data_IF_905949910862
#
_entry.id   IF_905949910862
#
_cell.length_a   1.000
_cell.length_b   1.000
_cell.length_c   1.000
_cell.angle_alpha   90.00
_cell.angle_beta   90.00
_cell.angle_gamma   90.00
#
_symmetry.space_group_name_H-M   'P 1'
#
loop_
_entity.id
_entity.type
_entity.pdbx_description
1 polymer ?
#
# COMPACT_ATOMS: atom_id res chain seq x y z
N UNK A 1 44.23 8.02 -24.02
CA UNK A 1 45.41 6.94 -23.92
C UNK A 1 46.22 7.80 -22.66
N UNK A 2 46.48 7.31 -21.87
CA UNK A 2 47.21 6.86 -20.73
C UNK A 2 46.54 7.78 -19.38
N UNK A 3 46.37 7.26 -17.91
CA UNK A 3 46.07 7.38 -16.85
C UNK A 3 46.81 7.92 -16.00
N UNK A 4 46.32 8.86 -14.73
CA UNK A 4 46.42 9.45 -13.93
C UNK A 4 46.43 8.30 -12.47
N UNK A 5 47.62 8.08 -12.11
CA UNK A 5 48.04 6.90 -10.60
C UNK A 5 47.60 7.94 -9.54
N UNK A 6 47.12 7.57 -8.22
CA UNK A 6 47.84 7.88 -7.31
C UNK A 6 46.59 8.07 -6.25
N UNK A 7 46.34 7.66 -5.13
CA UNK A 7 46.97 6.51 -4.39
C UNK A 7 46.81 6.68 -2.84
N UNK A 8 46.65 6.27 -1.80
CA UNK A 8 46.17 5.82 -0.64
C UNK A 8 45.43 6.88 0.10
N UNK A 9 44.48 6.54 0.96
CA UNK A 9 44.63 5.56 2.10
C UNK A 9 43.62 5.40 3.12
N UNK A 10 43.55 4.36 3.05
CA UNK A 10 43.40 3.18 4.34
C UNK A 10 42.74 4.13 5.44
N UNK A 11 41.72 4.32 6.11
CA UNK A 11 41.52 4.13 8.07
C UNK A 11 40.64 3.02 8.51
N UNK A 12 40.91 1.88 8.85
CA UNK A 12 40.26 1.15 9.77
C UNK A 12 39.43 2.01 10.90
N UNK A 13 38.24 1.03 11.41
CA UNK A 13 37.84 0.91 12.56
C UNK A 13 38.05 1.82 13.74
N UNK A 14 36.52 2.13 13.96
CA UNK A 14 36.20 1.98 15.70
C UNK A 14 35.50 1.75 15.85
N UNK A 15 35.27 0.26 16.90
CA UNK A 15 34.10 0.45 17.57
C UNK A 15 33.64 1.25 18.15
N UNK A 16 32.50 1.65 18.58
CA UNK A 16 31.69 2.44 19.60
C UNK A 16 30.66 1.83 20.59
N UNK A 17 30.61 1.34 21.74
CA UNK A 17 30.02 0.21 22.51
C UNK A 17 28.37 0.96 22.83
N UNK A 18 27.22 0.10 22.35
CA UNK A 18 25.66 0.74 23.08
C UNK A 18 26.09 0.44 24.75
N UNK A 19 25.84 1.75 25.26
CA UNK A 19 25.82 1.53 27.36
C UNK A 19 24.18 2.39 27.26
N UNK A 20 23.24 1.52 27.92
CA UNK A 20 21.85 1.78 28.12
C UNK A 20 22.24 2.54 29.06
N UNK A 21 21.51 3.30 30.02
CA UNK A 21 21.08 3.55 31.08
C UNK A 21 19.79 3.34 31.60
N UNK A 22 19.84 2.47 33.02
CA UNK A 22 18.57 2.08 33.85
C UNK A 22 17.91 3.38 34.02
N UNK A 23 16.40 2.88 34.08
CA UNK A 23 15.21 3.52 34.65
C UNK A 23 15.78 4.53 36.22
N UNK A 24 15.00 5.94 36.28
CA UNK A 24 14.85 7.11 37.35
C UNK A 24 13.13 6.87 37.44
N UNK A 25 12.88 6.58 38.43
CA UNK A 25 11.20 7.25 38.65
C UNK A 25 11.77 8.47 39.65
N UNK A 26 10.68 9.63 38.99
CA UNK A 26 10.96 11.13 39.45
C UNK A 26 9.78 11.53 38.91
N UNK A 27 9.34 11.80 40.23
CA UNK A 27 7.90 12.70 40.31
C UNK A 27 7.93 13.89 39.83
N UNK A 28 7.20 14.19 38.99
CA UNK A 28 6.56 15.43 38.30
C UNK A 28 6.23 16.34 39.41
N UNK A 29 5.92 17.65 39.54
CA UNK A 29 5.02 18.62 39.86
C UNK A 29 3.89 19.31 39.07
N UNK A 30 2.77 19.17 39.72
CA UNK A 30 1.49 19.97 39.00
C UNK A 30 1.75 21.46 39.61
N UNK A 31 2.15 22.13 38.00
CA UNK A 31 2.11 23.53 37.82
C UNK A 31 1.14 23.34 36.50
N UNK A 32 -0.21 24.38 36.53
CA UNK A 32 -1.01 25.00 35.81
C UNK A 32 -1.21 25.78 35.04
N UNK A 33 -0.80 25.28 33.93
CA UNK A 33 -0.58 26.87 32.66
C UNK A 33 -2.45 26.68 32.19
N UNK A 34 -3.10 27.44 32.41
CA UNK A 34 -4.01 27.74 31.69
C UNK A 34 -4.11 28.00 30.49
N UNK A 35 -4.65 27.26 29.78
CA UNK A 35 -5.03 26.99 28.11
C UNK A 35 -6.19 28.06 27.25
N UNK A 36 -5.29 29.17 27.07
CA UNK A 36 -6.95 30.02 26.88
C UNK A 36 -7.05 29.12 25.42
N UNK A 37 -9.07 29.23 25.57
CA UNK A 37 -9.78 28.42 25.28
C UNK A 37 -9.87 29.98 23.44
N UNK A 38 -9.11 28.58 22.59
CA UNK A 38 -9.77 29.19 21.19
C UNK A 38 -10.93 29.37 21.10
N UNK A 39 -12.23 30.24 20.80
CA UNK A 39 -12.81 30.52 20.54
C UNK A 39 -13.39 29.76 19.19
N UNK A 40 -13.94 28.59 18.80
CA UNK A 40 -14.33 28.29 17.72
C UNK A 40 -15.13 28.99 16.84
N UNK A 41 -14.80 28.96 15.40
CA UNK A 41 -15.61 30.24 14.54
C UNK A 41 -16.73 29.57 14.38
N UNK A 42 -17.66 30.56 14.65
CA UNK A 42 -18.60 30.41 14.34
C UNK A 42 -19.33 30.47 13.04
N UNK A 43 -18.93 29.43 12.44
CA UNK A 43 -20.11 29.27 10.92
C UNK A 43 -21.74 29.52 10.83
N UNK A 44 -21.59 30.75 10.55
CA UNK A 44 -23.02 31.25 10.13
C UNK A 44 -23.45 30.86 8.94
N UNK A 45 -24.67 29.73 8.73
CA UNK A 45 -24.77 29.38 7.66
C UNK A 45 -25.52 30.62 6.41
N UNK A 46 -24.85 30.71 5.17
CA UNK A 46 -25.03 31.46 4.47
C UNK A 46 -26.19 31.18 4.15
N UNK A 47 -27.04 32.86 3.49
CA UNK A 47 -28.49 32.94 2.98
C UNK A 47 -29.27 32.33 2.33
N UNK A 48 -30.27 31.43 2.00
CA UNK A 48 -30.93 30.87 1.47
C UNK A 48 -31.16 31.00 0.16
N UNK A 49 -30.08 31.22 -0.72
CA UNK A 49 -30.44 31.92 -2.31
C UNK A 49 -29.01 31.43 -3.02
N UNK A 50 -28.36 30.38 -2.74
CA UNK A 50 -27.34 29.26 -3.76
C UNK A 50 -27.73 28.99 -4.82
N UNK A 51 -27.26 28.48 -5.87
CA UNK A 51 -27.92 27.55 -6.68
C UNK A 51 -27.60 26.13 -6.27
N UNK A 52 -29.11 25.81 -6.99
CA UNK A 52 -29.19 24.37 -6.81
C UNK A 52 -27.70 23.44 -7.28
N UNK A 53 -26.91 23.19 -6.75
CA UNK A 53 -25.58 22.76 -7.34
C UNK A 53 -25.88 20.84 -6.67
N UNK A 54 -26.84 20.76 -6.30
CA UNK A 54 -27.63 18.88 -6.10
C UNK A 54 -28.31 18.83 -7.52
N UNK A 55 -28.60 19.50 -8.13
CA UNK A 55 -29.43 18.91 -9.43
C UNK A 55 -28.47 18.43 -10.93
N UNK A 56 -26.92 19.06 -10.74
CA UNK A 56 -26.38 19.21 -12.03
C UNK A 56 -25.83 17.65 -11.77
N UNK A 57 -25.32 17.09 -10.61
CA UNK A 57 -24.92 15.86 -10.13
C UNK A 57 -25.75 14.79 -10.39
N UNK A 58 -27.18 14.84 -10.23
CA UNK A 58 -28.19 13.97 -10.42
C UNK A 58 -28.26 13.45 -12.10
N UNK A 59 -27.90 14.23 -12.67
CA UNK A 59 -28.21 14.15 -14.44
C UNK A 59 -26.86 13.75 -14.91
N UNK A 60 -25.70 13.65 -14.33
CA UNK A 60 -24.92 12.49 -15.31
C UNK A 60 -25.10 10.74 -15.22
N UNK A 61 -24.41 10.52 -16.52
CA UNK A 61 -24.59 8.93 -16.16
C UNK A 61 -24.03 8.16 -15.47
N UNK A 62 -24.30 7.00 -15.10
CA UNK A 62 -23.39 6.30 -14.19
C UNK A 62 -21.87 6.14 -14.61
N UNK A 63 -21.71 5.97 -15.90
CA UNK A 63 -20.28 5.69 -16.12
C UNK A 63 -19.27 7.26 -16.23
N UNK A 64 -20.02 8.66 -16.63
CA UNK A 64 -19.69 9.51 -16.50
C UNK A 64 -19.28 9.93 -14.74
N UNK A 65 -20.32 9.53 -13.89
CA UNK A 65 -19.90 9.32 -12.74
C UNK A 65 -18.88 8.96 -12.17
N UNK A 66 -18.39 7.43 -12.05
CA UNK A 66 -17.48 6.53 -12.12
C UNK A 66 -16.27 7.46 -12.61
N UNK A 67 -16.12 7.69 -13.79
CA UNK A 67 -14.62 8.65 -14.23
C UNK A 67 -14.24 9.53 -13.71
N UNK A 68 -15.73 10.48 -13.14
CA UNK A 68 -15.06 11.37 -12.68
C UNK A 68 -15.17 10.95 -10.98
N UNK A 69 -15.48 10.24 -10.62
CA UNK A 69 -15.42 9.87 -8.63
C UNK A 69 -13.51 9.46 -9.48
N UNK A 70 -13.13 8.30 -10.21
CA UNK A 70 -11.75 7.95 -10.49
C UNK A 70 -11.02 9.13 -10.80
N UNK A 71 -11.04 10.09 -11.23
CA UNK A 71 -10.66 11.62 -11.45
C UNK A 71 -10.23 12.16 -10.03
N UNK A 72 -11.19 12.23 -9.39
CA UNK A 72 -11.05 12.89 -8.18
C UNK A 72 -10.20 12.14 -7.04
N UNK A 73 -10.34 10.39 -6.82
CA UNK A 73 -9.55 10.19 -6.13
C UNK A 73 -8.43 9.91 -6.45
N UNK A 74 -8.04 9.61 -7.62
CA UNK A 74 -6.49 10.44 -8.37
C UNK A 74 -5.96 11.73 -7.48
N UNK A 75 -6.51 12.49 -8.20
CA UNK A 75 -6.29 13.97 -7.73
C UNK A 75 -5.79 14.47 -6.12
N UNK A 76 -6.45 13.67 -5.45
CA UNK A 76 -6.47 13.35 -3.96
C UNK A 76 -5.21 12.99 -3.45
N UNK A 77 -5.15 11.62 -4.25
CA UNK A 77 -3.64 10.91 -3.98
C UNK A 77 -2.56 11.57 -4.47
N UNK A 78 -2.56 12.15 -5.41
CA UNK A 78 -1.29 12.62 -5.83
C UNK A 78 -0.92 13.78 -5.37
N UNK A 79 -2.20 14.46 -4.75
CA UNK A 79 -2.04 15.87 -3.82
C UNK A 79 -1.56 15.45 -2.75
N UNK A 80 -2.03 14.57 -2.14
CA UNK A 80 -1.43 13.95 -0.64
C UNK A 80 0.14 13.60 -0.73
N UNK A 81 0.65 12.63 -1.88
CA UNK A 81 2.08 12.44 -1.85
C UNK A 81 2.85 13.39 -2.00
N UNK A 82 2.34 14.64 -2.94
CA UNK A 82 3.22 16.15 -3.09
C UNK A 82 3.31 16.68 -2.14
N UNK A 83 2.51 16.70 -1.51
CA UNK A 83 2.34 17.06 -0.09
C UNK A 83 3.25 16.52 1.24
N UNK A 84 2.76 15.17 1.34
CA UNK A 84 3.73 14.68 2.05
C UNK A 84 5.05 14.55 1.46
N UNK A 85 5.30 14.64 0.54
CA UNK A 85 7.31 14.06 -0.08
C UNK A 85 8.01 15.66 0.37
N UNK A 86 6.90 16.63 -0.24
CA UNK A 86 7.66 17.94 0.21
C UNK A 86 7.57 18.76 1.64
N UNK A 87 6.80 18.46 2.65
CA UNK A 87 6.73 18.60 3.91
C UNK A 87 7.87 17.91 5.14
N UNK A 88 7.56 16.46 4.49
CA UNK A 88 7.99 15.28 5.66
C UNK A 88 9.23 14.64 4.95
N UNK A 89 9.67 14.49 3.56
CA UNK A 89 10.64 13.87 2.68
C UNK A 89 10.28 12.48 2.54
N UNK A 90 10.53 11.41 2.05
CA UNK A 90 10.71 10.25 2.18
C UNK A 90 10.23 9.12 3.49
N UNK A 91 10.86 9.74 4.66
CA UNK A 91 10.17 9.64 5.96
C UNK A 91 8.61 9.62 6.37
N UNK A 92 8.50 10.50 5.57
CA UNK A 92 6.80 10.92 5.69
C UNK A 92 6.37 10.16 5.01
N UNK A 93 6.56 9.43 3.78
CA UNK A 93 5.87 9.07 2.93
C UNK A 93 5.95 7.95 3.01
N UNK A 94 6.96 6.73 4.02
CA UNK A 94 6.98 5.90 4.30
C UNK A 94 6.26 5.51 5.79
N UNK A 95 5.93 6.79 6.54
CA UNK A 95 4.91 6.73 8.14
C UNK A 95 3.81 6.68 7.31
N UNK A 96 3.32 7.27 6.18
CA UNK A 96 2.29 7.67 5.46
C UNK A 96 1.32 5.69 4.86
N UNK A 97 2.65 5.09 4.15
CA UNK A 97 2.34 3.73 3.81
C UNK A 97 1.94 2.80 4.95
N UNK A 98 3.06 2.52 5.68
CA UNK A 98 2.62 2.01 7.17
C UNK A 98 1.35 2.79 8.12
N UNK A 99 0.99 3.81 7.83
CA UNK A 99 -0.66 4.01 8.56
C UNK A 99 -2.00 3.55 7.76
N UNK A 100 -1.73 4.12 6.20
CA UNK A 100 -2.33 3.56 4.85
C UNK A 100 -2.43 1.59 5.03
N UNK A 101 -1.55 1.01 5.26
CA UNK A 101 -1.70 -0.61 5.43
C UNK A 101 -2.24 -1.39 6.62
N UNK A 102 -1.96 -0.23 7.50
CA UNK A 102 -2.78 -0.85 8.66
C UNK A 102 -4.30 -0.36 8.85
N UNK A 103 -4.53 0.37 8.56
CA UNK A 103 -6.09 1.05 8.43
C UNK A 103 -6.53 0.05 7.63
N UNK A 104 -6.08 -0.07 5.76
CA UNK A 104 -6.64 -0.60 4.71
C UNK A 104 -6.82 -2.29 5.31
N UNK A 105 -5.66 -2.87 5.90
CA UNK A 105 -5.38 -4.62 6.77
C UNK A 105 -7.04 -4.58 7.47
N UNK A 106 -7.11 -3.59 8.46
CA UNK A 106 -8.11 -3.30 9.70
C UNK A 106 -9.76 -3.69 8.88
N UNK A 107 -9.60 -2.77 8.06
CA UNK A 107 -10.78 -3.03 7.17
C UNK A 107 -11.24 -4.08 6.57
N UNK A 108 -9.77 -4.67 5.88
CA UNK A 108 -9.64 -6.24 5.23
C UNK A 108 -10.58 -7.26 5.81
N UNK A 109 -9.94 -7.15 6.62
CA UNK A 109 -10.33 -7.99 8.21
C UNK A 109 -11.52 -7.83 9.00
N UNK A 110 -12.43 -6.83 8.62
CA UNK A 110 -13.69 -6.90 8.78
C UNK A 110 -14.66 -6.36 8.16
N UNK A 111 -14.51 -6.36 6.35
CA UNK A 111 -14.95 -7.11 5.86
C UNK A 111 -14.78 -8.34 4.96
N UNK A 112 -14.16 -9.28 5.52
CA UNK A 112 -13.67 -10.66 4.63
C UNK A 112 -15.01 -11.18 4.28
N UNK A 113 -15.70 -11.50 3.49
CA UNK A 113 -16.93 -12.44 3.64
C UNK A 113 -16.25 -13.95 4.28
N UNK A 114 -17.69 -14.52 4.99
CA UNK A 114 -17.66 -15.23 5.44
C UNK A 114 -16.85 -17.07 4.75
N UNK A 115 -16.16 -17.88 5.01
CA UNK A 115 -15.15 -18.76 4.48
C UNK A 115 -14.76 -18.61 3.17
N UNK A 116 -13.89 -17.05 2.94
CA UNK A 116 -12.96 -16.86 2.07
C UNK A 116 -11.83 -16.74 2.45
N UNK A 117 -10.33 -17.17 2.46
CA UNK A 117 -9.52 -17.33 2.98
C UNK A 117 -8.59 -15.66 2.60
N UNK A 118 -8.07 -15.21 3.66
CA UNK A 118 -7.31 -13.52 3.75
C UNK A 118 -6.67 -13.54 2.15
N UNK A 119 -5.40 -14.40 1.69
CA UNK A 119 -5.10 -14.49 0.54
C UNK A 119 -6.33 -13.72 -0.61
N UNK A 120 -7.25 -15.09 -0.94
CA UNK A 120 -8.53 -15.01 -1.62
C UNK A 120 -8.92 -13.50 -1.52
N UNK A 121 -9.54 -13.20 -0.53
CA UNK A 121 -9.67 -11.84 -0.26
C UNK A 121 -9.20 -10.56 -0.77
N UNK A 122 -7.57 -10.84 -0.46
CA UNK A 122 -6.43 -9.54 -0.78
C UNK A 122 -6.25 -9.88 -1.98
N UNK A 123 -6.66 -10.52 -2.71
CA UNK A 123 -5.81 -10.96 -4.23
C UNK A 123 -7.26 -10.41 -5.37
N UNK A 124 -8.29 -10.52 -4.70
CA UNK A 124 -9.49 -10.40 -5.31
C UNK A 124 -9.86 -8.62 -5.22
N UNK A 125 -9.41 -7.86 -3.93
CA UNK A 125 -9.59 -6.60 -3.58
C UNK A 125 -8.38 -6.32 -4.80
N UNK A 126 -7.39 -6.66 -4.52
CA UNK A 126 -5.84 -6.10 -5.46
C UNK A 126 -6.55 -6.19 -6.66
N UNK A 127 -6.88 -7.48 -6.97
CA UNK A 127 -7.67 -7.32 -8.86
C UNK A 127 -8.63 -6.20 -8.95
N UNK A 128 -9.81 -5.84 -8.45
CA UNK A 128 -10.72 -4.65 -8.32
C UNK A 128 -10.07 -3.21 -8.17
N UNK A 129 -9.29 -3.18 -7.06
CA UNK A 129 -8.01 -2.04 -7.34
C UNK A 129 -7.72 -1.58 -8.75
N UNK A 130 -6.96 -2.72 -9.48
CA UNK A 130 -6.41 -2.64 -10.70
C UNK A 130 -7.56 -2.12 -11.93
N UNK A 131 -8.88 -3.07 -11.68
CA UNK A 131 -9.76 -2.70 -12.79
C UNK A 131 -10.15 -1.58 -12.84
N UNK A 132 -10.36 -0.37 -12.00
CA UNK A 132 -10.77 0.39 -11.44
C UNK A 132 -9.94 1.43 -11.99
N UNK A 133 -8.94 1.21 -12.60
CA UNK A 133 -8.28 2.29 -13.81
C UNK A 133 -8.16 1.56 -14.84
N UNK A 134 -9.15 0.87 -15.30
CA UNK A 134 -9.02 0.13 -16.87
C UNK A 134 -7.54 -0.72 -16.89
N UNK A 135 -6.98 -1.38 -16.06
CA UNK A 135 -5.90 -2.42 -16.09
C UNK A 135 -6.42 -3.43 -17.20
N UNK A 136 -5.50 -3.83 -17.68
CA UNK A 136 -5.50 -5.48 -18.32
C UNK A 136 -5.10 -6.58 -17.36
N UNK A 137 -5.64 -7.05 -16.52
CA UNK A 137 -5.78 -7.75 -15.24
C UNK A 137 -6.29 -8.83 -15.61
N UNK A 138 -5.57 -10.33 -15.56
CA UNK A 138 -5.79 -11.72 -15.28
C UNK A 138 -5.62 -11.99 -13.76
N UNK A 139 -6.17 -13.03 -13.16
CA UNK A 139 -6.02 -13.67 -11.90
C UNK A 139 -5.94 -14.89 -12.06
N UNK A 140 -4.99 -16.20 -11.84
CA UNK A 140 -5.09 -17.62 -12.32
C UNK A 140 -4.41 -18.36 -10.75
N UNK A 141 -5.42 -19.24 -10.29
CA UNK A 141 -4.72 -19.74 -9.34
C UNK A 141 -3.66 -21.02 -9.91
N UNK A 142 -2.91 -21.26 -8.87
CA UNK A 142 -1.79 -22.11 -8.99
C UNK A 142 -1.57 -23.25 -8.49
N UNK A 143 -1.01 -24.08 -8.24
CA UNK A 143 -0.74 -24.88 -7.33
C UNK A 143 0.03 -24.34 -6.34
N UNK A 144 1.05 -23.03 -6.17
CA UNK A 144 1.52 -22.89 -5.04
C UNK A 144 0.91 -21.38 -4.45
N UNK A 145 -0.43 -21.29 -5.26
CA UNK A 145 -1.20 -20.20 -4.96
C UNK A 145 -2.05 -19.25 -5.98
N UNK A 146 -1.74 -17.75 -5.78
CA UNK A 146 -2.50 -16.93 -6.58
C UNK A 146 -1.74 -16.48 -7.59
N UNK A 147 -1.57 -16.30 -8.94
CA UNK A 147 -1.15 -15.42 -9.62
C UNK A 147 -2.15 -14.48 -10.47
N UNK A 148 -1.74 -13.30 -10.26
CA UNK A 148 -2.49 -12.00 -10.87
C UNK A 148 -1.36 -11.51 -11.53
N UNK A 149 -1.70 -11.30 -12.80
CA UNK A 149 -1.16 -10.64 -14.09
C UNK A 149 -1.55 -9.17 -14.59
N UNK A 150 -1.09 -8.17 -14.74
CA UNK A 150 -1.37 -6.83 -14.83
C UNK A 150 -0.41 -6.51 -16.43
N UNK A 151 -1.25 -6.92 -17.22
CA UNK A 151 -0.11 -6.63 -18.62
C UNK A 151 0.04 -5.07 -19.33
N UNK A 152 -0.87 -4.62 -19.11
CA UNK A 152 -1.15 -2.83 -18.95
C UNK A 152 -1.95 -2.55 -17.60
N UNK A 153 -0.69 -1.55 -16.71
CA UNK A 153 -1.57 -1.18 -15.62
C UNK A 153 -2.07 0.30 -16.21
N UNK A 154 -3.53 0.78 -16.07
CA UNK A 154 -3.75 2.09 -15.93
C UNK A 154 -3.95 2.69 -15.33
N UNK A 155 -3.71 2.92 -13.80
CA UNK A 155 -2.99 3.26 -13.10
C UNK A 155 -1.39 4.33 -13.65
N UNK A 156 -0.57 3.41 -14.22
CA UNK A 156 0.74 3.83 -15.02
C UNK A 156 0.32 4.86 -16.04
N UNK A 157 -0.75 3.88 -17.35
CA UNK A 157 -1.01 4.45 -17.95
C UNK A 157 -1.60 6.59 -17.60
N UNK A 158 -2.12 6.45 -16.75
CA UNK A 158 -2.74 7.80 -16.15
C UNK A 158 -2.02 8.65 -15.86
N UNK A 159 -0.92 7.90 -15.33
CA UNK A 159 0.47 9.19 -14.61
C UNK A 159 1.54 9.50 -15.65
N UNK A 160 1.28 8.33 -16.61
CA UNK A 160 2.15 8.87 -17.91
C UNK A 160 1.11 9.54 -19.11
N UNK A 161 0.41 9.77 -18.78
CA UNK A 161 -0.80 10.88 -19.84
C UNK A 161 -0.77 12.18 -19.07
N UNK A 162 -0.64 12.16 -17.51
CA UNK A 162 -0.40 13.48 -17.03
C UNK A 162 0.84 14.27 -17.19
N UNK A 163 1.77 13.26 -16.84
CA UNK A 163 3.48 13.81 -17.25
C UNK A 163 4.08 14.06 -18.84
N UNK A 164 2.69 13.86 -19.84
CA UNK A 164 2.86 14.46 -20.99
C UNK A 164 2.06 15.63 -20.97
N UNK A 165 1.28 15.79 -19.78
CA UNK A 165 0.05 17.08 -20.21
C UNK A 165 0.84 17.93 -19.11
N UNK A 166 2.96 18.01 -18.73
CA UNK A 166 3.41 18.80 -18.31
C UNK A 166 3.51 18.52 -16.78
N UNK A 167 2.31 17.68 -16.01
CA UNK A 167 2.28 17.63 -14.78
C UNK A 167 3.83 17.13 -14.44
N UNK A 168 4.24 17.74 -13.04
CA UNK A 168 5.54 17.20 -12.09
C UNK A 168 4.33 15.68 -11.41
N UNK A 169 5.21 14.96 -11.77
CA UNK A 169 4.72 13.43 -11.04
C UNK A 169 5.84 13.26 -9.74
N UNK A 170 5.11 13.19 -8.84
CA UNK A 170 5.70 13.20 -7.72
C UNK A 170 6.78 11.45 -7.12
N UNK A 171 6.30 10.86 -7.87
CA UNK A 171 7.52 9.59 -8.60
C UNK A 171 7.27 9.54 -9.54
N UNK A 172 8.87 8.77 -9.99
CA UNK A 172 9.16 8.96 -11.22
C UNK A 172 8.53 7.74 -11.74
N UNK A 173 7.53 6.97 -11.31
CA UNK A 173 6.78 5.61 -11.54
C UNK A 173 6.11 5.71 -10.41
N UNK A 174 4.63 5.19 -10.66
CA UNK A 174 3.77 5.02 -9.28
C UNK A 174 4.25 3.68 -8.72
N UNK A 175 4.67 2.78 -9.49
CA UNK A 175 4.98 1.65 -9.01
C UNK A 175 5.18 1.11 -7.83
N UNK A 176 6.57 2.09 -7.27
CA UNK A 176 7.26 2.04 -5.50
C UNK A 176 5.64 2.10 -4.85
N UNK A 177 5.19 3.51 -4.77
CA UNK A 177 3.99 3.50 -3.93
C UNK A 177 3.50 2.00 -3.81
N UNK A 178 2.93 2.04 -4.71
CA UNK A 178 1.77 0.69 -5.18
C UNK A 178 2.22 -0.64 -4.82
N UNK A 179 3.21 -1.07 -4.64
CA UNK A 179 4.15 -1.90 -4.52
C UNK A 179 4.20 -2.59 -3.05
N UNK A 180 4.75 -1.08 -2.46
CA UNK A 180 5.42 -0.79 -0.78
C UNK A 180 3.58 -0.97 -0.30
N UNK A 181 2.96 -0.46 -0.63
CA UNK A 181 1.71 -0.17 0.14
C UNK A 181 0.66 -1.69 0.32
N UNK A 182 0.93 -2.29 -1.10
CA UNK A 182 -0.20 -3.64 -1.26
C UNK A 182 1.41 -4.77 -0.52
N UNK A 183 2.12 -4.76 -0.39
CA UNK A 183 3.18 -5.88 0.49
C UNK A 183 3.07 -4.95 1.95
N UNK A 184 3.10 -3.84 1.74
CA UNK A 184 2.86 -3.69 3.81
C UNK A 184 1.03 -4.18 3.99
N UNK A 185 0.38 -3.76 3.14
CA UNK A 185 -1.09 -4.61 3.59
C UNK A 185 -1.07 -5.90 3.83
N UNK A 186 -0.38 -6.49 2.93
CA UNK A 186 -0.58 -8.25 2.46
C UNK A 186 0.38 -8.70 4.14
N UNK A 187 1.33 -8.22 4.12
CA UNK A 187 2.01 -8.80 5.84
C UNK A 187 1.22 -8.44 6.89
N UNK A 188 0.15 -7.61 6.81
CA UNK A 188 -0.69 -7.83 8.22
C UNK A 188 -1.89 -8.22 8.04
N UNK A 189 -2.38 -8.96 6.96
CA UNK A 189 -3.36 -9.13 6.66
C UNK A 189 -3.36 -10.58 6.13
N UNK A 190 -2.84 -11.42 5.12
CA UNK A 190 -2.43 -12.51 4.33
C UNK A 190 -2.04 -13.62 5.46
N UNK A 191 -2.28 -14.54 5.38
CA UNK A 191 -2.31 -16.12 6.09
C UNK A 191 -0.57 -16.06 6.52
N UNK A 192 -0.21 -16.23 7.23
CA UNK A 192 1.29 -15.94 8.08
C UNK A 192 2.92 -16.82 7.51
N UNK A 193 2.42 -18.10 6.47
CA UNK A 193 2.80 -18.60 5.81
C UNK A 193 2.73 -18.54 4.39
N UNK A 194 2.06 -17.21 3.92
CA UNK A 194 2.11 -16.88 2.73
C UNK A 194 2.65 -15.80 2.18
N UNK A 195 3.61 -15.85 1.23
CA UNK A 195 4.21 -14.76 0.97
C UNK A 195 3.47 -13.82 -0.85
N UNK A 196 3.77 -12.93 -0.17
CA UNK A 196 3.11 -12.10 -1.36
C UNK A 196 4.50 -11.17 -2.01
N UNK A 197 4.52 -11.27 -3.41
CA UNK A 197 5.89 -10.47 -4.09
C UNK A 197 5.23 -9.72 -5.12
N UNK A 198 5.42 -8.98 -5.89
CA UNK A 198 5.63 -8.22 -7.42
C UNK A 198 6.46 -8.26 -7.96
N UNK A 199 6.44 -7.81 -9.35
CA UNK A 199 7.56 -7.86 -10.20
C UNK A 199 6.82 -7.07 -11.03
N UNK A 200 7.82 -6.15 -11.52
CA UNK A 200 7.21 -5.16 -12.53
C UNK A 200 7.48 -5.74 -13.89
N UNK A 201 6.74 -5.62 -14.74
CA UNK A 201 6.71 -6.29 -16.32
C UNK A 201 6.72 -5.11 -17.05
N UNK A 202 7.23 -4.48 -17.68
CA UNK A 202 7.15 -3.50 -19.12
C UNK A 202 6.22 -2.44 -18.82
N UNK A 203 4.83 -2.31 -19.13
CA UNK A 203 3.80 -1.10 -18.72
C UNK A 203 2.50 -1.54 -17.82
N UNK A 204 3.49 -2.90 -17.29
CA UNK A 204 2.52 -3.84 -15.99
C UNK A 204 3.28 -4.29 -14.90
N UNK A 205 2.50 -5.10 -14.12
CA UNK A 205 3.25 -5.86 -12.89
C UNK A 205 2.47 -7.18 -12.77
N UNK A 206 3.23 -8.16 -11.97
CA UNK A 206 2.96 -9.66 -11.83
C UNK A 206 2.61 -9.61 -10.05
N UNK A 207 1.79 -9.68 -9.62
CA UNK A 207 1.56 -10.59 -8.41
C UNK A 207 1.52 -11.98 -8.00
N UNK A 208 2.03 -12.34 -6.82
CA UNK A 208 2.19 -13.75 -6.73
C UNK A 208 1.23 -13.71 -5.41
N UNK A 209 0.89 -14.60 -4.65
CA UNK A 209 0.42 -15.13 -3.51
C UNK A 209 0.95 -16.28 -3.09
N UNK A 210 1.77 -17.13 -2.46
CA UNK A 210 2.93 -18.00 -2.67
C UNK A 210 2.39 -19.17 -1.27
N UNK A 211 2.04 -19.65 -0.97
CA UNK A 211 2.03 -21.06 0.16
C UNK A 211 3.77 -21.89 -0.43
N UNK A 212 4.35 -22.06 0.64
CA UNK A 212 5.42 -22.95 0.68
C UNK A 212 4.64 -24.47 0.62
N UNK A 213 3.57 -24.76 1.32
CA UNK A 213 2.51 -26.36 0.68
C UNK A 213 1.41 -26.32 -0.64
N UNK A 214 2.32 -26.67 -1.34
CA UNK A 214 1.45 -27.22 -2.50
C UNK A 214 0.11 -28.24 -2.21
N UNK A 215 -1.22 -27.82 -1.86
CA UNK A 215 -1.75 -28.76 -1.77
C UNK A 215 -2.28 -29.94 -2.31
N UNK A 216 -0.63 -30.89 -2.13
CA UNK A 216 -0.94 -32.16 -2.67
C UNK A 216 0.16 -33.29 -2.00
N UNK A 217 1.04 -32.65 -1.42
CA UNK A 217 2.27 -33.27 -0.35
C UNK A 217 1.79 -33.90 0.83
N UNK A 218 0.99 -33.88 1.27
CA UNK A 218 0.31 -34.37 2.78
C UNK A 218 -0.56 -35.78 2.67
N UNK A 219 -0.40 -36.36 1.09
CA UNK A 219 -1.15 -37.53 1.09
C UNK A 219 -0.24 -38.75 0.89
N UNK A 220 0.88 -38.82 1.06
CA UNK A 220 1.85 -39.80 1.09
C UNK A 220 1.87 -40.42 2.68
N UNK A 221 0.84 -40.77 2.93
CA UNK A 221 0.90 -41.73 4.37
C UNK A 221 1.70 -42.87 3.96
N UNK A 222 2.57 -42.78 5.02
CA UNK A 222 3.54 -43.65 4.86
C UNK A 222 2.82 -45.17 5.56
N UNK A 223 2.64 -46.30 4.60
CA UNK A 223 2.10 -47.74 4.90
C UNK A 223 2.83 -48.27 6.32
N UNK A 224 1.94 -48.16 7.01
CA UNK A 224 2.20 -48.70 8.74
C UNK A 224 2.21 -50.36 7.96
N UNK A 225 3.79 -50.71 8.32
CA UNK A 225 3.73 -52.10 8.14
C UNK A 225 3.44 -52.50 9.62
N UNK A 226 2.29 -53.20 9.65
CA UNK A 226 1.72 -54.02 10.48
C UNK A 226 2.08 -55.51 10.01
N UNK A 227 2.20 -56.37 10.96
CA UNK A 227 2.24 -57.95 10.86
C UNK A 227 3.90 -58.39 10.54
N UNK A 228 4.41 -59.36 11.00
CA UNK A 228 3.52 -60.66 12.30
C UNK A 228 5.16 -61.10 12.68
N UNK A 229 4.81 -62.01 13.90
CA UNK A 229 4.53 -63.33 13.92
C UNK A 229 5.98 -63.82 13.97
N UNK A 230 6.45 -64.18 14.93
CA UNK A 230 7.45 -65.32 15.54
C UNK A 230 7.91 -65.27 16.87
#
# INVERSE_FOLDING_TARGET
MRPCTSGCRERRSSKSSFSSPTTVAGRSPTTGCASPRRSSPSWTAPPAGTPTMTSEWSSLDPAEKVDLWRQRFFEAQAAAEEFILGEHGEEGLAAWIQANSRITAELLQAQRPAGVSATDHFMTRLQRQLLLYDSAVTSEPQPSGTVLRNADCGILRYRKRAARAGVVLTFSSPCPYCQELNTAIAARYVEPDVTVSCEQAGDGCTWRAESPHAPGEDAAGSPHRGRAGD
#
